data_IF_810377978925
#
_entry.id   IF_810377978925
#
_cell.length_a   1.000
_cell.length_b   1.000
_cell.length_c   1.000
_cell.angle_alpha   90.00
_cell.angle_beta   90.00
_cell.angle_gamma   90.00
#
_symmetry.space_group_name_H-M   'P 1'
#
loop_
_entity.id
_entity.type
_entity.pdbx_description
1 polymer ?
#
# COMPACT_ATOMS: atom_id res chain seq x y z
N UNK A 1 25.06 30.11 -44.18
CA UNK A 1 25.03 31.07 -43.77
C UNK A 1 23.53 31.64 -43.84
N UNK A 2 22.94 32.43 -42.58
CA UNK A 2 21.88 33.49 -42.90
C UNK A 2 20.21 33.18 -43.87
N UNK A 3 19.29 33.42 -43.31
CA UNK A 3 18.83 34.14 -41.82
C UNK A 3 16.94 34.03 -41.61
N UNK A 4 16.46 34.31 -40.70
CA UNK A 4 15.12 34.15 -40.64
C UNK A 4 14.53 35.37 -40.77
N UNK A 5 13.52 35.38 -40.72
CA UNK A 5 12.42 35.77 -40.47
C UNK A 5 10.89 34.88 -40.68
N UNK A 6 9.81 34.34 -39.68
CA UNK A 6 8.92 35.60 -38.54
C UNK A 6 7.78 36.25 -39.28
N UNK A 7 6.53 35.48 -39.32
CA UNK A 7 5.95 35.63 -38.30
C UNK A 7 4.05 34.97 -38.70
N UNK A 8 3.15 34.92 -37.62
CA UNK A 8 2.15 34.56 -37.66
C UNK A 8 1.39 33.19 -37.37
N UNK A 9 0.85 32.55 -36.56
CA UNK A 9 -0.45 32.84 -35.40
C UNK A 9 -1.42 33.00 -35.82
N UNK A 10 -2.44 31.83 -36.14
CA UNK A 10 -3.47 31.81 -35.75
C UNK A 10 -3.65 30.18 -35.59
N UNK A 11 -4.61 29.46 -34.78
CA UNK A 11 -5.31 30.44 -33.23
C UNK A 11 -5.81 29.07 -32.63
N UNK A 12 -5.29 28.57 -31.61
CA UNK A 12 -5.64 27.27 -31.09
C UNK A 12 -6.22 27.46 -29.32
N UNK A 13 -7.64 26.96 -29.19
CA UNK A 13 -8.21 26.96 -28.45
C UNK A 13 -9.31 26.13 -28.13
N UNK A 14 -9.53 24.86 -27.15
CA UNK A 14 -9.54 24.61 -26.24
C UNK A 14 -9.86 23.62 -25.69
N UNK A 15 -9.03 23.04 -24.66
CA UNK A 15 -8.94 21.88 -23.66
C UNK A 15 -8.22 21.89 -22.71
N UNK A 16 -8.59 22.97 -21.78
CA UNK A 16 -8.07 23.91 -20.73
C UNK A 16 -7.53 22.97 -19.24
N UNK A 17 -6.34 22.21 -19.51
CA UNK A 17 -5.85 21.75 -18.08
C UNK A 17 -5.55 22.65 -17.06
N UNK A 18 -6.72 22.62 -16.20
CA UNK A 18 -7.01 23.63 -15.42
C UNK A 18 -5.97 23.37 -14.22
N UNK A 19 -4.92 24.50 -13.76
CA UNK A 19 -3.65 24.51 -13.10
C UNK A 19 -3.76 23.87 -12.02
N UNK A 20 -3.49 22.67 -11.11
CA UNK A 20 -3.72 22.55 -10.15
C UNK A 20 -2.35 23.07 -9.07
N UNK A 21 -2.64 23.01 -7.82
CA UNK A 21 -1.60 23.40 -6.84
C UNK A 21 -2.24 21.79 -5.78
N UNK A 22 -1.33 20.98 -5.72
CA UNK A 22 -1.38 19.39 -4.99
C UNK A 22 -0.48 19.49 -3.32
N UNK A 23 -0.42 20.79 -2.82
CA UNK A 23 -0.33 20.69 -1.56
C UNK A 23 -0.63 22.47 -1.12
N UNK A 24 -0.63 22.11 0.67
CA UNK A 24 -0.90 23.34 1.23
C UNK A 24 0.31 24.76 0.98
N UNK A 25 1.56 23.95 1.18
CA UNK A 25 2.56 24.54 0.76
C UNK A 25 2.61 25.64 -0.35
N UNK A 26 2.28 24.62 -1.68
CA UNK A 26 1.69 25.72 -2.72
C UNK A 26 0.84 26.36 -2.64
N UNK A 27 -0.17 26.05 -2.59
CA UNK A 27 -1.44 27.43 -2.05
C UNK A 27 -1.02 28.05 -1.10
N UNK A 28 -0.12 28.22 -0.47
CA UNK A 28 0.25 29.46 0.44
C UNK A 28 1.55 29.80 -0.61
N UNK A 29 2.26 29.29 -1.19
CA UNK A 29 3.43 30.12 -1.87
C UNK A 29 2.91 31.14 -3.42
N UNK A 30 1.53 30.77 -3.75
CA UNK A 30 0.99 30.94 -4.80
C UNK A 30 -0.23 32.24 -4.21
N UNK A 31 -0.66 31.57 -3.22
CA UNK A 31 -1.51 33.56 -2.61
C UNK A 31 -0.30 34.31 -1.97
N UNK A 32 0.73 34.10 -1.76
CA UNK A 32 2.04 34.50 -0.94
C UNK A 32 1.45 35.30 0.17
N UNK A 33 1.06 34.01 1.07
CA UNK A 33 0.87 34.00 2.35
C UNK A 33 1.12 32.67 2.98
N UNK A 34 1.65 32.99 4.86
CA UNK A 34 2.02 31.71 5.18
C UNK A 34 0.81 30.21 5.27
N UNK A 35 1.34 29.13 5.33
CA UNK A 35 0.33 27.97 5.62
C UNK A 35 -0.91 27.99 6.78
N UNK A 36 0.01 28.48 7.60
CA UNK A 36 -1.38 28.30 8.79
C UNK A 36 -2.37 29.59 8.29
N UNK A 37 -1.73 30.92 7.87
CA UNK A 37 -3.12 31.68 7.10
C UNK A 37 -4.32 31.13 6.12
N UNK A 38 -3.43 30.40 5.24
CA UNK A 38 -4.19 29.46 4.19
C UNK A 38 -5.51 28.45 4.67
N UNK A 39 -4.64 27.89 5.76
CA UNK A 39 -5.63 26.79 6.32
C UNK A 39 -6.54 27.68 7.44
N UNK A 40 -6.41 28.31 7.82
CA UNK A 40 -7.44 29.73 8.67
C UNK A 40 -8.64 30.12 7.39
N UNK A 41 -7.67 30.35 6.38
CA UNK A 41 -8.71 30.82 5.31
C UNK A 41 -9.94 29.94 4.99
N UNK A 42 -9.46 28.46 4.62
CA UNK A 42 -10.25 27.74 4.28
C UNK A 42 -11.19 27.33 5.49
N UNK A 43 -10.87 27.46 6.77
CA UNK A 43 -12.22 27.25 8.09
C UNK A 43 -12.92 28.93 8.05
N UNK A 44 -12.27 29.81 8.40
CA UNK A 44 -12.93 30.89 8.28
C UNK A 44 -13.83 31.73 7.34
N UNK A 45 -13.14 31.51 5.80
CA UNK A 45 -13.65 32.21 4.49
C UNK A 45 -13.55 31.72 3.42
N UNK A 46 -14.19 30.25 3.87
CA UNK A 46 -14.34 29.32 2.29
C UNK A 46 -13.73 29.24 1.05
N UNK A 47 -12.26 29.47 1.38
CA UNK A 47 -10.92 29.22 0.47
C UNK A 47 -11.21 27.99 -0.36
N UNK A 48 -11.33 27.76 -1.67
CA UNK A 48 -11.61 26.62 -2.09
C UNK A 48 -10.50 25.99 -2.30
N UNK A 49 -10.84 25.15 -1.55
CA UNK A 49 -9.73 23.79 -1.31
C UNK A 49 -10.61 22.17 -1.36
N UNK A 50 -9.93 21.99 -2.49
CA UNK A 50 -10.56 20.18 -2.71
C UNK A 50 -9.56 19.21 -1.95
N UNK A 51 -10.62 18.23 -1.47
CA UNK A 51 -9.84 17.33 -0.86
C UNK A 51 -10.47 15.84 -1.22
N UNK A 52 -9.59 15.49 -1.26
CA UNK A 52 -9.84 13.67 -1.66
C UNK A 52 -10.11 12.79 -1.11
N UNK A 53 -11.47 12.11 -1.08
CA UNK A 53 -12.33 10.91 -0.49
C UNK A 53 -11.30 9.59 -0.32
N UNK A 54 -11.15 8.81 1.19
CA UNK A 54 -10.41 7.99 1.01
C UNK A 54 -8.86 7.99 1.77
N UNK A 55 -8.51 7.89 2.44
CA UNK A 55 -6.86 8.08 3.24
C UNK A 55 -7.18 8.67 4.64
N UNK A 56 -6.29 8.08 5.46
CA UNK A 56 -5.70 8.70 6.89
C UNK A 56 -4.90 10.26 7.35
N UNK A 57 -4.61 10.74 5.64
CA UNK A 57 -4.57 12.06 6.00
C UNK A 57 -5.13 12.52 4.53
N UNK A 58 -6.42 13.52 4.54
CA UNK A 58 -6.86 14.45 4.00
C UNK A 58 -5.79 14.66 3.00
N UNK A 59 -5.32 14.39 1.20
CA UNK A 59 -3.93 15.13 0.27
C UNK A 59 -5.32 16.82 0.30
N UNK A 60 -4.95 17.36 -0.13
CA UNK A 60 -5.51 18.68 -0.51
C UNK A 60 -4.99 19.29 -1.86
N UNK A 61 -5.79 19.52 -2.35
CA UNK A 61 -5.41 20.95 -4.00
C UNK A 61 -5.82 21.56 -4.14
N UNK A 62 -6.07 23.08 -5.25
CA UNK A 62 -6.74 23.41 -5.59
C UNK A 62 -6.48 24.11 -6.99
N UNK A 63 -7.38 24.61 -7.45
CA UNK A 63 -7.14 24.91 -8.60
C UNK A 63 -7.16 26.49 -8.75
N UNK A 64 -6.11 26.61 -9.99
CA UNK A 64 -5.86 28.47 -9.90
C UNK A 64 -6.42 29.52 -9.98
N UNK A 65 -7.29 28.84 -10.90
CA UNK A 65 -8.83 30.15 -11.52
C UNK A 65 -9.67 30.21 -10.53
N UNK A 66 -9.73 28.86 -9.81
CA UNK A 66 -10.84 28.93 -8.33
C UNK A 66 -10.44 30.11 -7.16
N UNK A 67 -9.00 30.14 -6.80
CA UNK A 67 -8.38 30.68 -6.29
C UNK A 67 -8.29 32.31 -6.66
N UNK A 68 -8.09 32.74 -7.98
CA UNK A 68 -8.21 33.65 -8.25
C UNK A 68 -9.70 34.62 -8.57
N UNK A 69 -10.21 33.52 -8.42
CA UNK A 69 -11.95 33.85 -8.95
C UNK A 69 -12.36 34.10 -6.79
N UNK A 70 -11.93 33.19 -6.10
CA UNK A 70 -11.64 33.46 -4.80
C UNK A 70 -11.54 34.69 -4.03
N UNK A 71 -10.44 35.09 -5.12
CA UNK A 71 -9.55 36.16 -4.47
C UNK A 71 -10.39 38.14 -5.13
N UNK A 72 -10.43 37.52 -6.46
CA UNK A 72 -11.41 38.73 -7.38
C UNK A 72 -12.87 39.16 -6.19
N UNK A 73 -13.24 37.86 -5.86
CA UNK A 73 -14.73 38.09 -5.44
C UNK A 73 -14.64 38.46 -3.54
N UNK A 74 -13.29 39.34 -3.46
CA UNK A 74 -13.20 39.86 -1.79
C UNK A 74 -12.86 38.48 -0.67
N UNK A 75 -12.94 37.59 -1.16
CA UNK A 75 -12.76 36.50 0.13
C UNK A 75 -11.24 36.63 0.81
N UNK A 76 -10.12 37.47 -0.12
CA UNK A 76 -9.16 38.37 0.66
C UNK A 76 -9.18 39.68 1.05
N UNK A 77 -10.10 40.16 1.80
CA UNK A 77 -10.41 41.48 1.75
C UNK A 77 -9.18 42.15 2.39
N UNK A 78 -8.73 43.22 1.48
CA UNK A 78 -7.50 44.02 0.38
C UNK A 78 -7.25 45.40 1.92
N UNK A 79 -6.63 44.80 3.22
CA UNK A 79 -5.83 45.12 4.18
C UNK A 79 -5.03 44.27 4.93
N UNK A 80 -3.74 44.71 3.88
CA UNK A 80 -2.49 43.82 4.80
C UNK A 80 -1.22 44.63 3.80
N UNK A 81 -1.59 45.89 4.19
CA UNK A 81 -0.28 46.83 3.72
C UNK A 81 -0.48 47.95 4.11
N UNK A 82 -0.25 48.68 4.92
CA UNK A 82 2.00 49.37 4.50
C UNK A 82 2.45 49.95 5.81
N UNK A 83 3.24 50.57 6.15
CA UNK A 83 4.40 49.53 6.75
C UNK A 83 4.80 50.62 8.30
N UNK A 84 6.23 50.77 8.47
CA UNK A 84 6.43 51.39 10.01
C UNK A 84 6.82 52.79 9.76
N UNK A 85 7.01 54.00 10.79
CA UNK A 85 7.58 54.82 11.31
C UNK A 85 7.21 54.26 12.68
N UNK A 86 8.03 54.82 13.96
CA UNK A 86 9.13 55.72 14.03
C UNK A 86 9.22 56.61 15.26
N UNK A 87 9.83 57.04 15.82
CA UNK A 87 9.84 57.44 16.88
C UNK A 87 9.71 59.10 17.36
N UNK A 88 8.90 59.23 18.38
CA UNK A 88 9.68 61.28 18.26
C UNK A 88 8.43 61.66 20.01
N UNK A 89 9.14 61.52 20.76
CA UNK A 89 9.33 62.44 22.13
C UNK A 89 7.65 62.54 22.83
N UNK A 90 7.84 62.71 24.11
CA UNK A 90 7.29 62.89 24.72
C UNK A 90 7.40 65.00 25.65
N UNK A 91 6.40 65.77 26.46
CA UNK A 91 6.60 65.39 28.02
C UNK A 91 5.69 65.65 28.67
N UNK A 92 6.02 65.49 29.98
CA UNK A 92 5.34 65.87 31.29
C UNK A 92 3.90 66.35 31.52
N UNK A 93 3.08 66.24 32.98
CA UNK A 93 3.18 65.59 34.48
C UNK A 93 2.23 65.64 35.02
N UNK A 94 2.19 65.70 36.25
CA UNK A 94 2.27 64.55 37.56
C UNK A 94 1.37 64.86 38.60
N UNK A 95 1.51 63.17 39.78
CA UNK A 95 0.98 63.55 40.92
C UNK A 95 -0.81 63.26 40.37
N UNK A 96 -1.14 62.81 41.76
CA UNK A 96 -0.73 62.26 43.08
C UNK A 96 -1.35 60.71 43.88
N UNK A 97 -1.38 60.05 44.76
CA UNK A 97 -1.33 58.97 45.56
C UNK A 97 -2.73 58.15 45.76
N UNK A 98 -2.26 56.48 46.11
CA UNK A 98 -3.00 55.93 47.19
C UNK A 98 -3.61 56.05 47.90
N UNK A 99 -4.39 55.48 47.91
CA UNK A 99 -4.22 54.02 48.69
C UNK A 99 -4.23 52.57 49.16
N UNK A 100 -3.09 51.92 49.26
CA UNK A 100 -3.23 50.34 49.64
C UNK A 100 -4.07 49.29 49.47
N UNK A 101 -3.58 48.17 48.65
CA UNK A 101 -4.34 47.17 49.41
C UNK A 101 -3.49 45.22 49.81
N UNK A 102 -2.47 45.84 50.16
CA UNK A 102 -0.65 45.05 49.88
C UNK A 102 -0.89 43.27 50.61
N UNK A 103 -1.90 42.80 50.93
CA UNK A 103 -1.90 42.02 52.01
C UNK A 103 -2.86 40.41 51.31
N UNK A 104 -3.89 41.16 50.97
CA UNK A 104 -5.06 40.03 49.95
C UNK A 104 -4.71 39.78 49.11
N UNK A 105 -4.10 40.26 47.99
CA UNK A 105 -3.81 39.97 46.60
C UNK A 105 -2.73 38.98 46.54
N UNK A 106 -1.81 38.86 47.34
CA UNK A 106 -0.74 37.90 47.58
C UNK A 106 -1.07 36.73 47.28
N UNK A 107 -2.20 36.39 48.32
CA UNK A 107 -2.95 34.98 48.55
C UNK A 107 -3.47 34.44 47.69
N UNK A 108 -4.24 35.42 46.83
CA UNK A 108 -4.91 34.87 45.78
C UNK A 108 -4.02 34.58 44.38
N UNK A 109 -3.04 35.38 44.43
CA UNK A 109 -2.22 35.09 43.50
C UNK A 109 -1.49 33.72 43.59
N UNK A 110 -0.86 33.22 44.70
CA UNK A 110 -0.50 31.95 44.89
C UNK A 110 -1.11 31.03 44.76
N UNK A 111 -2.67 31.15 45.10
CA UNK A 111 -3.64 29.92 44.55
C UNK A 111 -4.11 30.20 43.24
N UNK A 112 -3.77 30.75 42.60
CA UNK A 112 -3.72 31.51 41.02
C UNK A 112 -2.65 30.70 40.46
N UNK A 113 -1.72 31.23 40.79
CA UNK A 113 -0.26 30.24 40.19
C UNK A 113 -0.20 28.68 40.60
N UNK A 114 -0.83 28.13 41.69
CA UNK A 114 -0.13 26.97 42.12
C UNK A 114 -1.67 26.38 41.10
N UNK A 115 -2.89 26.45 40.90
CA UNK A 115 -4.00 26.21 39.79
C UNK A 115 -3.64 26.33 38.59
N UNK A 116 -2.60 26.92 38.13
CA UNK A 116 -2.44 27.43 36.89
C UNK A 116 -0.85 26.52 36.17
N UNK A 117 -0.30 26.17 37.59
CA UNK A 117 0.93 25.48 37.59
C UNK A 117 0.59 23.82 37.44
N UNK A 118 -0.49 23.60 38.55
CA UNK A 118 -1.15 22.06 38.29
C UNK A 118 -2.07 22.07 37.00
N UNK A 119 -2.61 22.89 36.27
CA UNK A 119 -3.16 22.91 35.35
C UNK A 119 -2.29 22.57 34.01
N UNK A 120 -1.16 23.67 34.15
CA UNK A 120 -0.17 22.96 33.04
C UNK A 120 0.73 21.64 32.96
N UNK A 121 0.56 21.46 34.08
CA UNK A 121 1.22 19.83 34.57
C UNK A 121 -0.03 19.10 34.83
N UNK A 122 -1.28 19.14 34.47
CA UNK A 122 -2.15 17.64 34.19
C UNK A 122 -2.29 18.39 32.68
N UNK A 123 -2.15 19.34 31.99
CA UNK A 123 -2.32 19.25 30.34
C UNK A 123 -0.43 18.82 29.53
N UNK A 124 -0.06 19.02 30.54
CA UNK A 124 1.54 18.42 29.75
C UNK A 124 1.23 17.13 29.99
N UNK A 125 0.84 16.17 31.30
CA UNK A 125 0.55 15.13 31.80
C UNK A 125 -0.77 14.52 30.77
N UNK A 126 -1.71 15.23 30.33
CA UNK A 126 -2.46 14.83 29.00
C UNK A 126 -2.27 15.36 27.69
N UNK A 127 -0.80 15.57 27.67
CA UNK A 127 0.16 15.59 26.08
C UNK A 127 1.09 14.25 26.64
N UNK A 128 0.86 13.35 27.08
CA UNK A 128 1.33 12.54 27.74
C UNK A 128 1.24 11.55 26.26
N UNK A 129 2.36 11.41 25.03
CA UNK A 129 2.70 10.14 24.61
C UNK A 129 1.51 10.26 23.35
N UNK A 130 1.02 10.85 22.62
CA UNK A 130 0.32 10.46 21.51
C UNK A 130 0.48 9.30 20.80
N UNK A 131 -0.03 7.92 20.81
CA UNK A 131 0.51 7.21 20.87
C UNK A 131 1.24 6.51 19.32
N UNK A 132 1.99 5.65 19.23
CA UNK A 132 2.85 5.85 17.69
C UNK A 132 1.71 5.28 16.93
N UNK A 133 2.01 6.02 15.57
CA UNK A 133 0.71 5.77 14.67
C UNK A 133 1.29 5.34 13.60
N UNK A 134 2.62 4.95 13.15
CA UNK A 134 3.33 4.61 12.20
C UNK A 134 4.66 3.83 12.27
N UNK A 135 5.58 3.15 11.69
CA UNK A 135 6.77 2.49 12.10
C UNK A 135 7.01 3.20 10.35
N UNK A 136 8.53 3.32 10.17
CA UNK A 136 9.73 3.79 9.33
C UNK A 136 10.83 3.09 10.02
N UNK A 137 11.85 2.50 8.81
CA UNK A 137 12.91 2.18 8.39
C UNK A 137 13.86 3.50 8.72
N UNK A 138 14.55 3.71 8.73
CA UNK A 138 15.67 4.90 8.32
C UNK A 138 16.96 4.63 9.17
N UNK A 139 17.96 4.92 8.42
CA UNK A 139 19.45 4.74 9.12
C UNK A 139 19.64 3.68 9.39
N UNK A 140 18.61 2.45 8.95
CA UNK A 140 19.92 1.11 9.37
C UNK A 140 18.92 0.87 10.77
N UNK A 141 17.85 1.12 11.16
CA UNK A 141 17.42 1.94 12.62
C UNK A 141 15.23 1.31 11.90
N UNK A 142 14.86 0.41 12.93
CA UNK A 142 13.28 1.14 12.80
C UNK A 142 12.79 1.96 13.34
N UNK A 143 11.69 3.39 13.47
CA UNK A 143 11.22 4.12 13.97
C UNK A 143 10.13 3.95 14.30
N UNK A 144 8.97 4.74 15.65
CA UNK A 144 8.19 4.57 15.59
C UNK A 144 7.94 5.68 15.53
N UNK A 145 6.75 6.44 14.74
CA UNK A 145 6.66 8.08 15.11
C UNK A 145 4.98 7.75 15.44
N UNK A 146 5.11 9.35 16.59
CA UNK A 146 3.70 10.07 16.55
C UNK A 146 2.70 10.28 15.84
N UNK A 147 1.78 10.83 15.63
CA UNK A 147 0.81 11.51 14.76
C UNK A 147 1.16 12.87 13.83
N UNK A 148 2.12 13.46 14.89
CA UNK A 148 2.82 14.57 14.03
C UNK A 148 4.37 14.25 13.96
N UNK A 149 4.59 13.30 13.68
CA UNK A 149 5.47 12.65 13.54
C UNK A 149 6.86 12.69 13.98
N UNK A 150 6.48 12.55 15.71
CA UNK A 150 7.83 12.49 16.39
C UNK A 150 8.49 10.94 16.63
N UNK A 151 9.74 11.08 16.92
CA UNK A 151 10.13 9.52 17.44
C UNK A 151 9.29 9.14 18.33
N UNK A 152 8.68 8.07 18.93
CA UNK A 152 8.63 7.36 20.13
C UNK A 152 8.78 6.89 21.20
N UNK A 153 10.00 5.72 19.78
CA UNK A 153 11.05 5.01 20.15
C UNK A 153 11.76 4.77 18.99
N UNK A 154 13.04 3.79 18.76
CA UNK A 154 13.99 3.35 18.20
C UNK A 154 13.97 1.97 18.42
N UNK A 155 13.95 1.15 17.34
CA UNK A 155 14.31 0.00 17.44
C UNK A 155 15.61 -0.29 16.54
N UNK A 156 16.94 -1.52 16.93
CA UNK A 156 17.99 -1.45 16.10
C UNK A 156 18.01 -2.98 16.35
N UNK A 157 18.52 -3.74 15.28
CA UNK A 157 19.18 -4.93 15.07
C UNK A 157 20.66 -5.16 15.89
N UNK A 158 20.48 -5.89 16.62
CA UNK A 158 21.79 -5.90 17.12
C UNK A 158 23.27 -6.29 16.35
N UNK A 159 22.99 -6.97 15.01
CA UNK A 159 24.09 -7.42 14.35
C UNK A 159 23.99 -7.20 12.49
N UNK A 160 22.03 -6.82 12.47
CA UNK A 160 21.70 -6.82 11.04
C UNK A 160 21.31 -5.24 10.80
N UNK A 161 21.32 -4.93 9.68
CA UNK A 161 21.29 -3.34 9.19
C UNK A 161 19.67 -3.80 8.43
N UNK A 162 18.87 -2.78 9.36
CA UNK A 162 17.62 -3.23 8.60
C UNK A 162 17.66 -1.97 7.40
N UNK A 163 16.93 -2.70 6.42
CA UNK A 163 17.23 -1.90 5.13
C UNK A 163 16.12 -1.28 4.71
N UNK A 164 15.86 -0.33 3.87
CA UNK A 164 14.98 0.66 3.39
C UNK A 164 14.44 0.28 1.65
N UNK A 165 13.10 0.40 1.72
CA UNK A 165 11.84 0.75 2.50
C UNK A 165 11.81 -0.17 3.53
N UNK A 166 10.55 -0.10 4.02
CA UNK A 166 9.64 -0.95 5.02
C UNK A 166 9.22 -1.83 3.49
N UNK A 167 8.73 -3.10 3.80
CA UNK A 167 8.15 -3.80 2.63
C UNK A 167 6.76 -3.74 3.09
N UNK A 168 6.04 -3.64 4.68
CA UNK A 168 4.88 -3.36 4.76
C UNK A 168 5.08 -3.35 6.57
N UNK A 169 4.39 -2.73 7.00
CA UNK A 169 4.05 -2.37 8.19
C UNK A 169 2.70 -2.08 8.26
N UNK A 170 2.26 -2.49 9.83
CA UNK A 170 0.82 -1.89 10.41
C UNK A 170 0.77 -1.34 11.74
N UNK A 171 -0.23 -0.43 11.76
CA UNK A 171 -0.31 -0.36 13.66
C UNK A 171 -1.88 -0.59 14.01
N UNK A 172 -2.34 -1.24 14.48
CA UNK A 172 -3.83 -2.41 15.08
C UNK A 172 -3.83 -2.92 15.68
N UNK A 173 -4.77 -3.16 16.77
CA UNK A 173 -4.97 -4.33 17.67
C UNK A 173 -5.26 -5.62 16.78
N UNK A 174 -3.68 -6.16 17.20
CA UNK A 174 -3.68 -7.98 16.15
C UNK A 174 -4.07 -8.79 16.82
N UNK A 175 -3.72 -8.96 18.53
CA UNK A 175 -4.26 -9.79 19.72
C UNK A 175 -5.76 -9.72 20.64
N UNK A 176 -6.48 -8.68 20.17
CA UNK A 176 -7.87 -8.08 20.57
C UNK A 176 -7.85 -7.95 21.69
N UNK A 177 -6.51 -7.46 22.30
CA UNK A 177 -6.69 -7.18 23.97
C UNK A 177 -6.67 -4.96 23.64
N UNK A 178 -7.04 -4.53 22.84
CA UNK A 178 -7.38 -3.20 22.82
C UNK A 178 -6.20 -2.13 22.71
N UNK A 179 -4.89 -2.50 22.90
CA UNK A 179 -3.81 -1.92 22.44
C UNK A 179 -3.18 -1.84 21.03
N UNK A 180 -2.66 -1.14 20.21
CA UNK A 180 -2.41 -1.39 19.21
C UNK A 180 -0.89 -1.76 18.97
N UNK A 181 -0.90 -2.58 18.31
CA UNK A 181 0.47 -3.02 17.77
C UNK A 181 1.12 -2.49 16.69
N UNK A 182 2.49 -2.38 16.78
CA UNK A 182 4.06 -1.87 15.90
C UNK A 182 3.92 -2.92 15.38
N UNK A 183 3.78 -3.47 13.97
CA UNK A 183 4.27 -4.51 13.02
C UNK A 183 4.85 -4.24 12.06
N UNK A 184 5.97 -4.87 11.65
CA UNK A 184 6.73 -4.21 10.58
C UNK A 184 7.02 -6.28 9.47
N UNK A 185 7.23 -5.89 8.06
CA UNK A 185 7.72 -6.89 7.40
C UNK A 185 9.35 -5.80 7.01
N UNK A 186 10.40 -6.64 7.20
CA UNK A 186 12.08 -6.23 7.46
C UNK A 186 12.38 -6.55 6.42
N UNK A 187 13.51 -6.13 5.43
CA UNK A 187 14.54 -6.73 5.02
C UNK A 187 15.70 -6.43 5.71
N UNK A 188 16.64 -7.14 6.07
CA UNK A 188 18.12 -7.61 7.15
C UNK A 188 19.09 -7.74 6.52
N UNK A 189 20.36 -7.26 6.67
CA UNK A 189 21.40 -7.54 6.20
C UNK A 189 22.68 -7.56 6.93
N UNK A 190 23.52 -8.93 7.78
CA UNK A 190 24.63 -8.34 7.58
C UNK A 190 25.48 -8.22 6.72
N UNK A 191 26.57 -7.00 7.86
CA UNK A 191 27.64 -6.40 6.61
C UNK A 191 28.26 -7.01 5.98
N UNK A 192 28.87 -8.22 6.01
CA UNK A 192 29.58 -9.46 5.40
C UNK A 192 28.34 -10.34 4.82
N UNK A 193 27.40 -9.94 4.61
CA UNK A 193 26.22 -10.98 3.67
C UNK A 193 26.16 -11.02 2.93
N UNK A 194 26.28 -11.57 1.73
CA UNK A 194 26.05 -11.27 -0.03
C UNK A 194 24.22 -11.59 -0.17
N UNK A 195 23.81 -11.54 0.58
CA UNK A 195 22.28 -11.80 0.84
C UNK A 195 21.60 -11.21 1.56
N UNK A 196 20.24 -10.73 1.72
CA UNK A 196 19.07 -10.34 2.76
C UNK A 196 18.60 -11.61 3.44
N UNK A 197 18.33 -11.58 4.70
CA UNK A 197 16.92 -11.86 4.97
C UNK A 197 16.11 -11.13 5.27
N UNK A 198 14.66 -12.08 5.19
CA UNK A 198 13.49 -11.81 5.72
C UNK A 198 13.29 -11.60 7.63
N UNK A 199 12.70 -10.44 8.18
CA UNK A 199 12.07 -10.46 9.60
C UNK A 199 10.93 -10.37 9.33
N UNK A 200 10.07 -10.96 10.14
CA UNK A 200 9.07 -9.97 10.75
C UNK A 200 9.02 -9.81 12.09
N UNK A 201 8.57 -8.54 12.64
CA UNK A 201 8.49 -7.99 14.04
C UNK A 201 7.25 -7.34 14.61
N UNK A 202 6.80 -7.56 16.03
CA UNK A 202 5.91 -6.75 16.37
C UNK A 202 6.20 -6.72 17.90
N UNK A 203 5.34 -5.27 17.75
CA UNK A 203 5.51 -4.61 18.78
C UNK A 203 4.86 -3.93 19.92
N UNK A 204 4.66 -3.78 21.05
CA UNK A 204 3.88 -2.93 22.11
C UNK A 204 3.91 -1.52 21.68
N UNK A 205 3.07 -0.57 22.29
CA UNK A 205 3.16 0.71 21.91
C UNK A 205 4.41 1.90 22.17
N UNK A 206 4.96 1.08 23.56
CA UNK A 206 5.94 1.30 24.20
C UNK A 206 6.95 1.18 23.39
N UNK A 207 7.11 0.17 22.52
CA UNK A 207 8.18 -0.59 21.88
C UNK A 207 9.02 -1.79 22.70
N UNK A 208 8.55 -2.30 23.03
CA UNK A 208 9.03 -3.36 23.91
C UNK A 208 8.60 -4.29 22.92
N UNK A 209 9.69 -5.59 22.18
CA UNK A 209 9.62 -6.79 21.07
C UNK A 209 8.66 -7.53 22.00
N UNK A 210 7.49 -7.54 21.52
CA UNK A 210 6.29 -8.91 21.30
C UNK A 210 7.26 -10.10 20.98
N UNK A 211 7.01 -10.04 19.42
CA UNK A 211 7.66 -11.10 18.70
C UNK A 211 8.82 -10.92 17.81
N UNK A 212 9.89 -11.58 17.53
CA UNK A 212 10.40 -12.04 16.08
C UNK A 212 10.31 -13.19 15.10
N UNK A 213 9.70 -12.99 14.14
CA UNK A 213 9.35 -14.65 13.41
C UNK A 213 10.47 -14.66 12.05
N UNK A 214 11.19 -15.71 11.87
CA UNK A 214 12.05 -15.64 10.98
C UNK A 214 12.06 -16.79 10.16
N UNK A 215 12.57 -17.08 8.67
CA UNK A 215 11.82 -18.28 7.78
C UNK A 215 13.55 -18.64 8.05
N UNK A 216 13.61 -19.72 8.40
CA UNK A 216 14.67 -20.99 8.50
C UNK A 216 14.67 -22.45 7.63
N UNK A 217 13.48 -22.44 7.19
CA UNK A 217 12.86 -23.60 6.51
C UNK A 217 13.76 -23.99 4.95
N UNK A 218 13.87 -25.44 4.95
CA UNK A 218 14.67 -26.20 3.36
C UNK A 218 13.39 -26.84 2.97
N UNK A 219 13.62 -26.55 1.54
CA UNK A 219 12.57 -27.59 0.61
C UNK A 219 13.24 -28.35 -0.02
N UNK A 220 12.79 -29.64 -0.43
CA UNK A 220 13.79 -29.86 -1.64
C UNK A 220 12.89 -30.26 -2.69
N UNK A 221 13.14 -29.85 -4.04
CA UNK A 221 12.36 -29.69 -5.36
C UNK A 221 13.27 -30.42 -6.05
N UNK A 222 12.75 -31.56 -7.07
CA UNK A 222 13.30 -32.04 -8.40
C UNK A 222 14.73 -31.11 -8.71
N UNK A 223 14.56 -30.21 -8.93
CA UNK A 223 15.44 -29.10 -9.26
C UNK A 223 17.02 -29.35 -8.24
N UNK A 224 16.73 -28.91 -7.00
CA UNK A 224 17.98 -28.90 -5.85
C UNK A 224 17.00 -28.42 -4.68
N UNK A 225 17.74 -28.26 -3.50
CA UNK A 225 17.74 -28.09 -2.09
C UNK A 225 17.52 -26.29 -2.27
N UNK A 226 16.38 -25.78 -1.54
CA UNK A 226 16.06 -24.08 -1.03
C UNK A 226 16.08 -24.24 0.13
N UNK A 227 16.60 -23.02 0.41
CA UNK A 227 16.71 -23.06 2.06
C UNK A 227 17.24 -21.27 2.52
N UNK A 228 17.56 -21.10 3.58
CA UNK A 228 17.88 -19.63 4.42
C UNK A 228 19.15 -19.11 3.72
N UNK A 229 19.44 -17.93 3.34
CA UNK A 229 18.08 -16.87 3.88
C UNK A 229 17.09 -17.17 2.95
N UNK A 230 15.80 -16.42 3.72
CA UNK A 230 15.03 -16.11 2.59
C UNK A 230 14.32 -14.51 2.55
N UNK A 231 15.01 -13.44 1.85
CA UNK A 231 14.48 -12.59 1.73
C UNK A 231 12.97 -12.00 1.96
N UNK A 232 12.61 -11.63 2.24
CA UNK A 232 11.14 -10.37 2.66
C UNK A 232 10.66 -10.33 1.05
N UNK A 233 9.45 -10.60 1.12
CA UNK A 233 8.36 -9.69 -0.17
C UNK A 233 7.44 -8.63 0.28
N UNK A 234 6.62 -9.00 1.20
CA UNK A 234 5.13 -8.43 1.98
C UNK A 234 4.70 -8.86 2.54
N UNK A 235 3.91 -8.33 3.69
CA UNK A 235 3.02 -9.89 4.62
C UNK A 235 1.66 -8.54 4.72
N UNK A 236 0.45 -9.18 5.11
CA UNK A 236 -1.07 -8.68 4.87
C UNK A 236 -1.63 -9.65 6.98
N UNK A 237 -1.93 -8.25 7.19
CA UNK A 237 -2.46 -8.79 8.65
C UNK A 237 -4.03 -8.98 8.34
N UNK A 238 -4.49 -9.85 8.84
CA UNK A 238 -6.24 -10.37 8.32
C UNK A 238 -7.04 -11.04 9.51
N UNK A 239 -8.06 -10.74 9.41
CA UNK A 239 -9.16 -11.52 10.65
C UNK A 239 -9.71 -12.56 9.92
N UNK A 240 -9.79 -13.34 10.71
CA UNK A 240 -10.39 -14.85 9.99
C UNK A 240 -11.39 -14.91 11.52
N UNK A 241 -12.03 -16.19 11.01
CA UNK A 241 -13.28 -16.77 12.30
C UNK A 241 -12.89 -17.18 13.57
N UNK A 242 -11.50 -17.53 13.47
CA UNK A 242 -11.12 -17.73 14.67
C UNK A 242 -9.70 -16.35 15.41
N UNK A 243 -10.04 -15.77 14.79
CA UNK A 243 -8.82 -14.37 15.02
C UNK A 243 -7.88 -13.48 14.30
N UNK A 244 -7.40 -13.15 14.71
CA UNK A 244 -6.33 -12.09 13.61
C UNK A 244 -4.94 -13.35 13.17
N UNK A 245 -4.40 -12.87 11.99
CA UNK A 245 -3.43 -13.78 10.92
C UNK A 245 -2.51 -12.87 10.77
N UNK A 246 -1.26 -12.98 10.21
CA UNK A 246 -0.37 -12.70 9.39
C UNK A 246 -0.41 -13.86 8.06
N UNK A 247 -0.14 -12.76 6.92
CA UNK A 247 0.15 -13.48 5.91
C UNK A 247 1.65 -12.99 5.77
N UNK A 248 2.59 -13.77 5.44
CA UNK A 248 4.38 -13.24 5.63
C UNK A 248 4.54 -13.85 4.40
N UNK A 249 4.90 -13.27 3.45
CA UNK A 249 5.13 -13.63 2.05
C UNK A 249 7.04 -13.39 1.80
N UNK A 250 7.75 -14.45 1.43
CA UNK A 250 8.76 -14.61 1.24
C UNK A 250 9.56 -15.15 0.37
N UNK A 251 10.77 -15.65 -0.14
CA UNK A 251 11.22 -15.93 -1.17
C UNK A 251 12.58 -16.54 -1.19
N UNK A 252 13.18 -17.24 -2.03
CA UNK A 252 14.40 -17.64 -2.03
C UNK A 252 15.33 -16.44 -3.25
N UNK A 253 16.68 -16.35 -2.79
CA UNK A 253 17.02 -15.37 -3.55
C UNK A 253 17.18 -15.67 -4.94
N UNK A 254 17.37 -16.70 -5.49
CA UNK A 254 17.01 -17.42 -6.82
C UNK A 254 15.43 -17.03 -7.91
N UNK A 255 15.17 -16.24 -6.42
CA UNK A 255 13.70 -15.54 -7.08
C UNK A 255 12.33 -16.29 -7.10
N UNK A 256 12.62 -18.24 -6.74
CA UNK A 256 12.05 -19.22 -6.56
C UNK A 256 12.29 -19.87 -5.96
N UNK A 257 11.95 -20.87 -4.78
CA UNK A 257 10.61 -21.21 -4.65
C UNK A 257 9.93 -19.66 -3.66
N UNK A 258 8.68 -19.44 -3.35
CA UNK A 258 8.41 -18.32 -2.36
C UNK A 258 7.67 -19.26 -1.56
N UNK A 259 7.24 -18.95 -0.30
CA UNK A 259 6.57 -19.20 0.66
C UNK A 259 5.68 -17.87 1.13
N UNK A 260 4.41 -18.40 1.55
CA UNK A 260 3.15 -17.64 2.07
C UNK A 260 3.58 -18.69 3.74
N UNK A 261 4.12 -18.03 4.63
CA UNK A 261 4.27 -18.75 6.39
C UNK A 261 2.99 -17.24 7.28
N UNK A 262 2.42 -18.21 6.87
CA UNK A 262 0.58 -17.86 8.05
C UNK A 262 1.05 -18.23 9.62
N UNK A 263 0.93 -16.49 10.27
CA UNK A 263 1.59 -16.93 11.84
C UNK A 263 0.17 -16.33 12.42
N UNK A 264 0.11 -16.38 13.69
CA UNK A 264 -0.93 -15.96 14.92
C UNK A 264 -0.75 -14.42 15.31
N UNK A 265 -1.55 -14.10 15.92
CA UNK A 265 -1.36 -12.64 16.46
C UNK A 265 0.03 -12.65 17.77
N UNK A 266 0.84 -13.62 18.52
CA UNK A 266 1.64 -13.59 18.76
C UNK A 266 2.43 -13.78 18.03
N UNK A 267 2.77 -14.08 16.51
CA UNK A 267 3.65 -14.45 16.00
C UNK A 267 4.25 -16.24 16.25
N UNK A 268 3.50 -17.01 16.36
CA UNK A 268 3.48 -17.85 16.77
C UNK A 268 3.42 -18.83 15.07
N UNK A 269 3.92 -20.05 14.27
CA UNK A 269 3.26 -20.34 12.76
C UNK A 269 2.10 -21.04 13.35
N UNK A 270 0.93 -20.83 12.26
CA UNK A 270 -0.27 -21.57 12.02
C UNK A 270 0.01 -22.45 10.90
N UNK A 271 0.65 -21.91 9.95
CA UNK A 271 1.15 -22.60 8.53
C UNK A 271 1.90 -22.22 7.75
N UNK A 272 2.50 -23.10 6.48
CA UNK A 272 3.10 -22.72 5.32
C UNK A 272 2.65 -23.20 3.93
N UNK A 273 2.21 -22.15 3.10
CA UNK A 273 1.75 -22.49 1.66
C UNK A 273 3.07 -22.60 0.97
N UNK A 274 3.74 -23.13 0.13
CA UNK A 274 5.21 -23.45 -0.67
C UNK A 274 4.68 -23.24 -2.60
N UNK A 275 5.03 -22.01 -2.77
CA UNK A 275 4.52 -21.37 -4.38
C UNK A 275 6.07 -22.39 -5.53
N UNK A 276 6.08 -23.04 -6.34
CA UNK A 276 6.82 -23.07 -7.74
C UNK A 276 6.85 -22.26 -8.54
N UNK A 277 7.88 -21.27 -7.51
CA UNK A 277 7.96 -19.63 -8.53
C UNK A 277 8.11 -18.57 -7.33
N UNK A 278 7.03 -17.31 -7.65
CA UNK A 278 7.04 -16.61 -6.96
C UNK A 278 5.53 -15.85 -6.34
N UNK A 279 5.33 -16.11 -5.23
CA UNK A 279 3.96 -15.52 -4.85
C UNK A 279 4.44 -13.88 -4.50
N UNK A 280 3.75 -13.02 -4.76
CA UNK A 280 3.84 -11.48 -5.54
C UNK A 280 2.74 -10.45 -3.94
N UNK A 281 1.29 -11.55 -4.00
CA UNK A 281 0.50 -10.80 -3.20
C UNK A 281 -0.49 -11.82 -2.45
N UNK A 282 -0.85 -11.27 -1.59
CA UNK A 282 -1.87 -11.96 -0.25
C UNK A 282 -2.81 -11.00 -0.03
N UNK A 283 -4.12 -11.38 -0.03
CA UNK A 283 -5.48 -10.51 -0.10
C UNK A 283 -6.18 -11.13 0.32
N UNK A 284 -6.95 -11.35 1.73
CA UNK A 284 -8.25 -11.64 2.34
C UNK A 284 -9.63 -11.61 1.41
N UNK A 285 -10.33 -12.97 1.59
CA UNK A 285 -11.41 -12.70 1.32
C UNK A 285 -12.73 -11.77 2.10
N UNK A 286 -13.36 -11.01 1.63
CA UNK A 286 -13.88 -9.72 2.82
C UNK A 286 -14.73 -10.22 3.59
N UNK A 287 -15.02 -11.64 3.86
CA UNK A 287 -16.02 -12.43 4.89
C UNK A 287 -14.72 -13.13 6.01
N UNK A 288 -13.52 -13.41 5.37
CA UNK A 288 -12.28 -13.89 6.65
C UNK A 288 -12.30 -15.12 6.12
N UNK A 289 -13.06 -15.94 5.19
CA UNK A 289 -12.66 -17.48 4.99
C UNK A 289 -11.76 -18.01 4.03
N UNK A 290 -11.37 -17.00 3.40
CA UNK A 290 -10.20 -16.88 2.16
C UNK A 290 -9.26 -16.22 2.27
N UNK A 291 -7.90 -16.79 1.89
CA UNK A 291 -6.87 -15.96 1.32
C UNK A 291 -6.73 -16.15 0.01
N UNK A 292 -6.77 -14.88 -0.76
CA UNK A 292 -6.30 -15.06 -1.94
C UNK A 292 -4.68 -14.67 -2.54
N UNK A 293 -3.79 -15.54 -3.35
CA UNK A 293 -2.58 -15.36 -3.82
C UNK A 293 -2.68 -15.28 -4.42
N UNK A 294 -1.28 -14.79 -5.03
CA UNK A 294 -0.85 -14.26 -6.54
C UNK A 294 0.09 -14.00 -6.64
N UNK A 295 1.06 -14.34 -8.20
CA UNK A 295 1.95 -13.91 -8.66
C UNK A 295 2.51 -14.56 -9.80
N UNK A 296 3.43 -15.65 -9.78
CA UNK A 296 4.30 -15.74 -11.15
C UNK A 296 4.61 -17.43 -10.39
N UNK A 297 4.25 -18.19 -11.42
CA UNK A 297 4.22 -19.73 -11.44
C UNK A 297 5.28 -20.39 -12.67
N UNK A 298 6.82 -20.99 -11.99
CA UNK A 298 7.84 -21.21 -13.09
C UNK A 298 7.36 -22.45 -13.65
N UNK A 299 6.84 -23.22 -13.86
CA UNK A 299 6.49 -24.60 -14.39
C UNK A 299 5.44 -24.34 -15.34
N UNK A 300 4.75 -22.76 -15.30
CA UNK A 300 3.88 -22.74 -16.29
C UNK A 300 4.12 -21.33 -17.12
N UNK A 301 5.06 -20.58 -16.77
CA UNK A 301 6.20 -19.90 -17.16
C UNK A 301 5.32 -18.45 -17.78
N UNK A 302 4.36 -18.15 -16.53
CA UNK A 302 3.07 -17.38 -16.63
C UNK A 302 2.66 -16.79 -15.25
N UNK A 303 1.70 -16.03 -15.08
CA UNK A 303 0.91 -15.46 -13.77
C UNK A 303 0.08 -16.59 -13.28
N UNK A 304 -0.16 -16.47 -12.07
CA UNK A 304 -1.20 -17.36 -11.65
C UNK A 304 -1.88 -16.60 -10.65
N UNK A 305 -2.92 -16.93 -9.38
CA UNK A 305 -3.68 -17.05 -9.05
C UNK A 305 -4.17 -18.37 -7.86
N UNK A 306 -4.57 -18.45 -6.88
CA UNK A 306 -4.81 -18.82 -5.93
C UNK A 306 -5.74 -18.76 -4.79
N UNK A 307 -6.52 -19.59 -4.48
CA UNK A 307 -7.30 -19.45 -3.18
C UNK A 307 -6.99 -20.37 -2.02
N UNK A 308 -6.69 -20.23 -0.79
CA UNK A 308 -6.27 -20.90 0.03
C UNK A 308 -7.41 -20.66 1.26
N UNK A 309 -7.67 -21.68 1.97
CA UNK A 309 -8.64 -21.60 3.46
C UNK A 309 -7.57 -20.30 3.87
N UNK A 310 -8.16 -19.48 4.90
CA UNK A 310 -7.70 -18.46 5.44
C UNK A 310 -7.05 -18.67 7.00
N UNK A 311 -7.77 -19.74 7.15
CA UNK A 311 -6.77 -20.45 8.93
C UNK A 311 -5.92 -21.65 8.88
N UNK A 312 -6.23 -22.01 7.40
CA UNK A 312 -5.02 -22.94 7.46
C UNK A 312 -4.89 -23.34 5.92
N UNK A 313 -3.77 -22.10 5.34
CA UNK A 313 -3.08 -22.51 4.40
C UNK A 313 -1.83 -22.73 4.08
N UNK A 314 -2.08 -24.20 4.21
CA UNK A 314 -1.17 -25.05 4.49
C UNK A 314 -1.16 -25.95 2.68
N UNK A 315 -0.24 -25.93 2.22
CA UNK A 315 0.51 -26.74 1.20
C UNK A 315 1.29 -26.41 -0.06
N UNK A 316 1.35 -26.51 -1.53
CA UNK A 316 1.61 -26.38 -1.88
C UNK A 316 1.20 -26.18 -3.78
N UNK A 317 1.86 -25.36 -4.66
CA UNK A 317 1.18 -25.44 -6.12
C UNK A 317 1.19 -26.66 -6.44
N UNK A 318 0.11 -26.85 -7.27
CA UNK A 318 -0.17 -27.83 -7.94
C UNK A 318 0.51 -28.60 -9.34
N UNK A 319 1.94 -29.04 -8.52
CA UNK A 319 2.79 -29.30 -10.02
C UNK A 319 2.49 -30.64 -10.34
N UNK A 320 3.19 -30.77 -12.32
CA UNK A 320 3.03 -31.87 -12.99
C UNK A 320 4.16 -32.90 -12.00
N UNK A 321 3.46 -34.14 -11.60
CA UNK A 321 4.60 -35.05 -11.09
C UNK A 321 5.48 -35.01 -12.13
N UNK A 322 6.65 -35.73 -11.53
CA UNK A 322 7.99 -36.08 -11.88
C UNK A 322 8.71 -34.19 -12.39
N UNK A 323 7.89 -33.21 -12.49
CA UNK A 323 8.65 -32.42 -13.08
C UNK A 323 9.54 -31.53 -12.53
N UNK A 324 10.87 -30.82 -12.57
CA UNK A 324 11.92 -29.70 -12.17
C UNK A 324 11.62 -29.42 -10.77
N UNK A 325 10.19 -28.91 -11.34
CA UNK A 325 9.20 -27.52 -9.76
C UNK A 325 8.79 -28.77 -8.91
N UNK A 326 8.59 -29.75 -9.45
CA UNK A 326 7.66 -30.79 -8.39
C UNK A 326 8.51 -30.95 -6.91
N UNK A 327 7.71 -30.21 -5.96
CA UNK A 327 8.51 -30.20 -4.70
C UNK A 327 8.01 -31.22 -3.81
N UNK A 328 9.30 -31.93 -2.93
CA UNK A 328 9.38 -33.64 -2.66
C UNK A 328 8.96 -33.45 -0.87
N UNK A 329 9.15 -32.46 -0.43
CA UNK A 329 9.11 -32.86 1.41
C UNK A 329 7.96 -31.20 1.79
N UNK A 330 6.98 -30.70 0.96
CA UNK A 330 6.37 -29.83 1.26
C UNK A 330 5.33 -30.15 1.82
N UNK A 331 4.51 -29.05 2.60
CA UNK A 331 3.58 -29.23 4.08
C UNK A 331 2.42 -29.87 3.31
N UNK A 332 1.81 -31.05 3.87
CA UNK A 332 0.36 -31.59 3.42
C UNK A 332 -0.48 -30.33 3.41
N UNK A 333 -1.41 -30.05 2.11
CA UNK A 333 -2.82 -29.48 2.00
C UNK A 333 -2.67 -28.99 0.36
N UNK A 334 -3.69 -28.38 0.10
CA UNK A 334 -4.10 -27.58 -1.15
C UNK A 334 -4.75 -26.40 -1.12
N UNK A 335 -4.43 -26.03 -2.70
CA UNK A 335 -4.95 -24.95 -2.64
C UNK A 335 -6.57 -25.21 -2.96
N UNK A 336 -7.84 -24.61 -2.40
CA UNK A 336 -9.14 -24.48 -3.00
C UNK A 336 -9.33 -24.25 -4.41
N UNK A 337 -8.43 -23.80 -5.02
CA UNK A 337 -8.96 -23.30 -6.16
C UNK A 337 -7.19 -22.89 -6.74
N UNK A 338 -6.53 -23.42 -7.43
CA UNK A 338 -5.11 -22.61 -8.02
C UNK A 338 -5.32 -21.99 -9.56
N UNK A 339 -5.34 -21.17 -10.29
CA UNK A 339 -5.59 -20.89 -11.61
C UNK A 339 -3.98 -20.07 -12.44
N UNK A 340 -4.04 -20.97 -13.65
CA UNK A 340 -2.78 -20.05 -14.49
C UNK A 340 -3.65 -19.20 -15.46
N UNK A 341 -3.07 -17.73 -15.33
CA UNK A 341 -3.51 -16.87 -16.33
C UNK A 341 -2.68 -16.93 -17.36
N UNK A 342 -3.35 -16.87 -18.55
CA UNK A 342 -2.13 -17.65 -20.13
C UNK A 342 -1.50 -15.95 -20.30
N UNK A 343 -0.45 -16.56 -20.99
CA UNK A 343 0.26 -15.22 -21.48
C UNK A 343 -0.60 -14.71 -23.14
N UNK A 344 -0.77 -13.76 -23.43
CA UNK A 344 -1.08 -13.62 -24.56
C UNK A 344 -0.49 -12.81 -25.76
N UNK A 345 -0.90 -12.48 -26.89
CA UNK A 345 0.08 -11.93 -27.84
C UNK A 345 0.62 -10.97 -27.69
N UNK A 346 0.49 -10.11 -26.85
CA UNK A 346 1.11 -8.85 -26.15
C UNK A 346 2.01 -9.08 -24.66
N UNK A 347 2.03 -10.28 -24.03
CA UNK A 347 3.01 -10.58 -22.69
C UNK A 347 3.87 -11.64 -23.21
N UNK A 348 3.66 -12.03 -24.84
CA UNK A 348 4.39 -12.87 -25.13
C UNK A 348 5.92 -12.30 -25.49
N UNK A 349 5.28 -11.13 -26.00
CA UNK A 349 6.33 -10.41 -26.58
C UNK A 349 7.13 -9.28 -25.34
N UNK A 350 6.59 -9.34 -24.47
CA UNK A 350 7.29 -8.58 -23.02
C UNK A 350 8.26 -9.50 -22.43
N UNK A 351 9.28 -9.05 -21.47
CA UNK A 351 10.44 -9.81 -20.89
C UNK A 351 9.38 -10.26 -19.94
N UNK A 352 9.64 -11.12 -19.54
CA UNK A 352 9.00 -12.41 -18.43
C UNK A 352 9.96 -13.14 -17.34
N UNK A 353 9.79 -12.80 -15.80
CA UNK A 353 8.38 -12.17 -15.29
C UNK A 353 8.61 -10.68 -15.28
N UNK A 354 7.92 -9.92 -15.39
CA UNK A 354 7.33 -8.45 -15.33
C UNK A 354 6.63 -7.75 -13.86
N UNK A 355 5.76 -7.86 -14.12
CA UNK A 355 4.61 -8.24 -12.96
C UNK A 355 3.45 -9.41 -12.71
N UNK A 356 3.35 -9.35 -11.28
CA UNK A 356 2.25 -10.19 -11.23
C UNK A 356 0.88 -9.70 -11.12
N UNK A 357 -0.10 -10.59 -11.25
CA UNK A 357 -1.62 -9.73 -11.49
C UNK A 357 -2.15 -9.28 -10.12
N UNK A 358 -2.63 -8.14 -10.02
CA UNK A 358 -3.58 -7.46 -8.84
C UNK A 358 -5.06 -8.26 -8.54
N UNK A 359 -5.29 -8.51 -7.26
CA UNK A 359 -6.64 -8.80 -6.67
C UNK A 359 -7.27 -7.55 -6.68
N UNK A 360 -8.71 -7.64 -6.58
CA UNK A 360 -9.54 -6.74 -6.12
C UNK A 360 -10.89 -7.36 -5.82
N UNK A 361 -11.31 -6.96 -4.57
CA UNK A 361 -12.31 -8.00 -4.39
C UNK A 361 -13.50 -6.62 -4.31
N UNK A 362 -14.79 -6.89 -4.16
CA UNK A 362 -15.95 -6.49 -4.03
C UNK A 362 -16.90 -6.65 -2.98
N UNK A 363 -17.41 -5.69 -2.36
CA UNK A 363 -18.66 -6.15 -1.19
C UNK A 363 -19.35 -7.40 -1.02
N UNK A 364 -19.69 -7.66 -2.34
CA UNK A 364 -20.77 -8.86 -2.69
C UNK A 364 -20.02 -10.07 -2.70
N UNK A 365 -18.77 -10.11 -1.99
CA UNK A 365 -18.03 -11.40 -2.59
C UNK A 365 -17.39 -11.76 -3.66
N UNK A 366 -17.60 -11.39 -5.17
CA UNK A 366 -17.31 -10.71 -6.10
C UNK A 366 -16.06 -10.79 -6.15
N UNK A 367 -14.51 -10.97 -6.95
CA UNK A 367 -13.37 -10.63 -7.01
C UNK A 367 -13.22 -10.62 -8.70
N UNK A 368 -11.96 -9.81 -8.89
CA UNK A 368 -11.05 -9.61 -10.18
C UNK A 368 -9.67 -9.24 -9.90
N UNK A 369 -9.51 -10.25 -10.88
CA UNK A 369 -7.96 -10.54 -11.09
C UNK A 369 -7.23 -9.63 -12.29
N UNK A 370 -6.56 -9.03 -11.94
CA UNK A 370 -6.32 -7.95 -13.29
C UNK A 370 -4.61 -8.10 -13.36
N UNK A 371 -4.43 -9.15 -14.77
CA UNK A 371 -3.18 -9.49 -15.38
C UNK A 371 -2.46 -8.54 -15.98
N UNK A 372 -1.74 -8.10 -15.84
CA UNK A 372 -0.80 -6.82 -16.53
C UNK A 372 -0.20 -7.40 -18.03
N UNK A 373 -0.55 -6.98 -19.30
CA UNK A 373 0.45 -7.62 -20.84
C UNK A 373 0.89 -6.66 -21.11
N UNK A 374 1.14 -5.18 -21.02
CA UNK A 374 2.05 -4.24 -21.16
C UNK A 374 1.77 -3.04 -20.16
N UNK A 375 3.02 -2.53 -20.02
CA UNK A 375 2.55 -1.60 -18.49
C UNK A 375 2.88 0.09 -19.21
N UNK A 376 3.42 0.79 -19.74
CA UNK A 376 3.78 2.04 -20.10
C UNK A 376 3.85 2.22 -21.80
N UNK A 377 2.81 3.28 -22.66
CA UNK A 377 2.19 4.16 -21.83
C UNK A 377 1.12 4.01 -21.03
N UNK A 378 -0.26 3.36 -22.00
CA UNK A 378 -1.14 2.91 -21.07
C UNK A 378 -0.91 1.14 -20.69
N UNK A 379 -1.52 0.93 -19.45
CA UNK A 379 -1.59 -0.34 -18.54
C UNK A 379 -2.17 -1.29 -19.75
N UNK A 380 -1.53 -2.25 -20.35
CA UNK A 380 -2.60 -3.72 -21.28
C UNK A 380 -3.54 -4.91 -20.13
N UNK A 381 -4.47 -4.53 -19.40
CA UNK A 381 -4.56 -5.82 -18.67
C UNK A 381 -5.43 -7.06 -19.14
N UNK A 382 -5.69 -8.38 -18.72
CA UNK A 382 -6.36 -8.86 -18.91
C UNK A 382 -7.47 -9.19 -17.33
N UNK A 383 -8.49 -8.94 -17.49
CA UNK A 383 -9.16 -8.82 -16.02
C UNK A 383 -10.01 -9.96 -16.15
N UNK A 384 -9.85 -11.03 -15.08
CA UNK A 384 -10.73 -11.98 -14.82
C UNK A 384 -11.50 -12.27 -13.81
N UNK A 385 -12.63 -12.50 -13.68
CA UNK A 385 -14.04 -11.96 -13.20
C UNK A 385 -14.62 -13.28 -12.11
N UNK A 386 -14.84 -13.34 -10.93
CA UNK A 386 -14.77 -14.48 -10.01
C UNK A 386 -15.95 -14.15 -9.02
N UNK A 387 -17.14 -14.95 -9.22
CA UNK A 387 -18.24 -14.92 -8.18
C UNK A 387 -18.14 -15.78 -7.12
N UNK A 388 -18.67 -16.00 -5.78
CA UNK A 388 -18.59 -17.08 -5.22
C UNK A 388 -19.76 -18.20 -6.19
N UNK A 389 -19.59 -19.73 -5.70
CA UNK A 389 -20.18 -20.44 -5.89
C UNK A 389 -21.47 -20.37 -5.38
N UNK A 390 -22.59 -20.90 -6.28
CA UNK A 390 -23.78 -20.94 -5.54
C UNK A 390 -23.96 -22.06 -4.96
N UNK A 391 -24.98 -22.20 -3.55
CA UNK A 391 -24.76 -23.24 -2.66
C UNK A 391 -25.31 -24.51 -3.30
N UNK A 392 -24.38 -25.46 -2.41
CA UNK A 392 -24.29 -26.64 -2.72
C UNK A 392 -23.11 -27.84 -2.60
N UNK A 393 -22.91 -28.77 -2.80
CA UNK A 393 -21.61 -29.56 -2.05
C UNK A 393 -19.93 -28.75 -3.22
N UNK A 394 -20.70 -28.37 -4.06
CA UNK A 394 -19.44 -27.96 -5.50
C UNK A 394 -19.29 -26.61 -4.52
N UNK A 395 -19.81 -25.73 -3.73
CA UNK A 395 -18.98 -24.74 -2.75
C UNK A 395 -18.03 -24.83 -2.01
N UNK A 396 -18.46 -25.92 -1.47
CA UNK A 396 -17.02 -26.45 -0.06
C UNK A 396 -15.72 -27.04 -1.02
N UNK A 397 -16.06 -27.61 -2.32
CA UNK A 397 -14.51 -27.88 -2.81
C UNK A 397 -14.50 -27.35 -4.08
N UNK A 398 -15.46 -26.00 -4.56
CA UNK A 398 -14.76 -24.97 -5.70
C UNK A 398 -15.35 -23.75 -5.22
N UNK A 399 -15.24 -22.47 -4.00
CA UNK A 399 -15.96 -21.59 -3.60
C UNK A 399 -16.27 -20.89 -4.90
N UNK A 400 -15.01 -20.70 -5.97
CA UNK A 400 -15.45 -19.94 -6.41
C UNK A 400 -14.93 -20.14 -8.56
N UNK A 401 -16.29 -19.31 -8.88
CA UNK A 401 -16.16 -19.58 -10.54
C UNK A 401 -15.86 -18.79 -11.19
N UNK A 402 -14.98 -19.15 -12.53
CA UNK A 402 -14.44 -18.16 -13.23
C UNK A 402 -15.70 -17.58 -14.55
N UNK A 403 -16.51 -16.42 -13.96
CA UNK A 403 -17.46 -15.74 -14.48
C UNK A 403 -17.32 -15.56 -15.88
N UNK A 404 -16.18 -14.82 -15.96
CA UNK A 404 -16.14 -13.76 -16.96
C UNK A 404 -14.11 -13.66 -17.15
N UNK A 405 -14.17 -13.08 -18.42
CA UNK A 405 -12.54 -13.10 -18.93
C UNK A 405 -12.69 -11.73 -20.11
N UNK A 406 -12.40 -10.47 -20.00
CA UNK A 406 -12.65 -9.22 -20.85
C UNK A 406 -10.83 -8.82 -20.88
N UNK A 407 -10.72 -8.28 -21.93
CA UNK A 407 -9.32 -7.23 -22.06
C UNK A 407 -10.04 -5.85 -21.95
N UNK A 408 -8.90 -5.09 -21.55
CA UNK A 408 -8.93 -3.33 -21.36
C UNK A 408 -8.95 -3.13 -22.76
N UNK A 409 -9.38 -1.87 -23.18
CA UNK A 409 -9.62 -1.10 -24.32
C UNK A 409 -8.16 -0.71 -25.00
N UNK A 410 -7.17 -0.04 -23.78
CA UNK A 410 -5.85 -0.32 -23.79
C UNK A 410 -5.28 -1.80 -24.55
N UNK A 411 -5.35 -3.10 -23.82
CA UNK A 411 -4.98 -3.86 -24.81
C UNK A 411 -5.24 -4.20 -26.07
N UNK A 412 -6.36 -3.24 -26.86
CA UNK A 412 -6.53 -3.05 -28.54
C UNK A 412 -5.56 -2.46 -28.97
N UNK A 413 -4.78 -1.46 -28.12
CA UNK A 413 -4.59 -0.05 -28.85
C UNK A 413 -2.43 -0.83 -28.93
N UNK A 414 -2.11 -1.55 -27.81
CA UNK A 414 -0.88 -1.96 -27.88
C UNK A 414 -0.75 -3.49 -29.00
N UNK A 415 -2.07 -4.05 -29.02
CA UNK A 415 -2.22 -5.12 -30.18
C UNK A 415 -1.86 -4.31 -31.62
N UNK A 416 -2.89 -3.09 -32.03
CA UNK A 416 -2.62 -2.50 -32.96
C UNK A 416 -1.26 -1.85 -33.25
N UNK A 417 -0.70 -1.20 -32.37
CA UNK A 417 0.63 -0.68 -32.27
C UNK A 417 1.69 -1.74 -32.62
N UNK A 418 1.77 -2.81 -31.81
CA UNK A 418 2.63 -4.10 -32.50
C UNK A 418 2.14 -4.58 -33.41
N UNK A 419 1.17 -5.02 -34.26
CA UNK A 419 1.06 -4.84 -35.94
C UNK A 419 1.80 -3.89 -36.60
N UNK A 420 1.61 -2.54 -36.44
CA UNK A 420 2.72 -1.49 -37.04
C UNK A 420 3.63 -1.44 -36.55
N UNK A 421 4.23 -1.85 -35.60
CA UNK A 421 5.94 -2.57 -35.48
C UNK A 421 6.23 -3.68 -36.03
N UNK A 422 5.76 -4.06 -37.23
CA UNK A 422 5.76 -5.26 -37.64
C UNK A 422 6.03 -6.75 -36.58
N UNK A 423 5.65 -6.51 -35.06
CA UNK A 423 5.89 -7.73 -34.43
C UNK A 423 5.01 -8.53 -34.28
N UNK A 424 3.29 -8.03 -34.56
CA UNK A 424 2.51 -9.20 -34.52
C UNK A 424 2.54 -9.22 -35.82
N UNK A 425 1.96 -10.53 -36.64
CA UNK A 425 1.77 -11.02 -37.89
C UNK A 425 0.08 -11.10 -38.40
N UNK A 426 -1.11 -10.13 -37.49
CA UNK A 426 -2.13 -10.30 -37.68
C UNK A 426 -3.09 -9.32 -36.89
N UNK A 427 -3.90 -8.77 -37.51
CA UNK A 427 -4.68 -7.68 -37.19
C UNK A 427 -5.60 -7.96 -36.10
N UNK A 428 -5.69 -6.70 -35.26
CA UNK A 428 -6.72 -6.87 -33.87
C UNK A 428 -7.96 -7.72 -34.01
N UNK A 429 -8.59 -7.18 -35.53
CA UNK A 429 -9.61 -7.97 -35.62
C UNK A 429 -9.65 -9.71 -36.27
N UNK A 430 -8.17 -9.91 -36.32
CA UNK A 430 -8.17 -11.05 -36.87
C UNK A 430 -7.76 -12.08 -35.44
N UNK A 431 -7.30 -11.21 -34.82
CA UNK A 431 -6.32 -11.80 -33.50
C UNK A 431 -7.24 -13.76 -33.13
N UNK A 432 -6.59 -14.26 -33.00
CA UNK A 432 -7.43 -15.23 -32.64
C UNK A 432 -7.75 -15.32 -30.88
N UNK A 433 -7.24 -14.84 -30.17
CA UNK A 433 -7.61 -14.25 -29.05
C UNK A 433 -8.91 -13.57 -28.18
N UNK A 434 -9.53 -12.92 -29.46
CA UNK A 434 -11.18 -12.67 -29.87
C UNK A 434 -12.04 -13.69 -29.57
N UNK A 435 -11.53 -14.68 -29.65
CA UNK A 435 -12.62 -16.04 -29.49
C UNK A 435 -12.37 -16.75 -28.42
N UNK A 436 -11.63 -16.15 -27.37
CA UNK A 436 -11.29 -16.72 -26.09
C UNK A 436 -9.81 -17.48 -25.27
N UNK A 437 -9.78 -17.29 -24.21
CA UNK A 437 -8.69 -17.56 -23.86
C UNK A 437 -8.56 -18.98 -23.29
N UNK A 438 -7.75 -19.97 -23.36
CA UNK A 438 -7.52 -21.24 -22.56
C UNK A 438 -7.31 -21.12 -21.07
N UNK A 439 -7.62 -20.88 -20.32
CA UNK A 439 -7.64 -20.98 -18.73
C UNK A 439 -7.56 -22.45 -18.10
N UNK A 440 -6.12 -22.44 -17.47
CA UNK A 440 -5.99 -23.90 -16.82
C UNK A 440 -6.14 -23.48 -14.83
N UNK A 441 -7.35 -24.52 -14.51
CA UNK A 441 -7.69 -24.60 -13.40
C UNK A 441 -7.25 -25.49 -12.88
N UNK A 442 -6.85 -26.22 -11.69
CA UNK A 442 -6.75 -27.25 -10.61
C UNK A 442 -7.59 -26.85 -9.54
N UNK A 443 -8.30 -28.05 -9.30
CA UNK A 443 -9.04 -28.07 -7.76
C UNK A 443 -8.95 -29.60 -7.26
N UNK A 444 -9.04 -29.66 -5.87
CA UNK A 444 -8.23 -30.86 -5.25
C UNK A 444 -9.41 -32.39 -5.94
N UNK A 445 -10.68 -31.80 -6.10
CA UNK A 445 -11.72 -32.86 -7.02
C UNK A 445 -11.42 -33.08 -8.33
N UNK A 446 -11.08 -32.10 -9.03
CA UNK A 446 -11.15 -32.49 -10.47
C UNK A 446 -9.55 -32.41 -11.14
N UNK A 447 -8.68 -32.22 -10.18
CA UNK A 447 -7.00 -32.29 -10.61
C UNK A 447 -7.02 -30.82 -11.64
N UNK A 448 -5.85 -30.94 -12.35
CA UNK A 448 -5.43 -29.95 -13.76
C UNK A 448 -6.70 -30.42 -14.99
N UNK A 449 -7.88 -28.91 -15.16
CA UNK A 449 -8.46 -29.00 -15.99
C UNK A 449 -8.00 -27.50 -16.86
N UNK A 450 -8.65 -27.83 -18.31
CA UNK A 450 -8.62 -26.43 -19.14
C UNK A 450 -10.38 -26.08 -19.58
N UNK A 451 -10.09 -24.66 -19.29
CA UNK A 451 -12.11 -24.51 -19.38
C UNK A 451 -11.08 -22.95 -21.11
N UNK A 452 -12.16 -22.95 -21.80
CA UNK A 452 -12.29 -22.34 -22.75
C UNK A 452 -13.07 -20.90 -22.13
N UNK A 453 -12.57 -19.76 -22.28
CA UNK A 453 -13.32 -18.95 -21.86
C UNK A 453 -13.10 -18.03 -23.04
N UNK A 454 -14.78 -17.52 -23.59
CA UNK A 454 -14.85 -16.48 -24.07
C UNK A 454 -14.55 -14.89 -23.87
N UNK A 455 -13.86 -14.07 -24.37
CA UNK A 455 -14.02 -12.56 -24.35
C UNK A 455 -14.88 -12.20 -24.58
N UNK A 456 -15.57 -11.06 -23.69
CA UNK A 456 -16.06 -10.04 -23.34
C UNK A 456 -16.23 -8.34 -23.40
#
# INVERSE_FOLDING_TARGET
MLAFPIKSVRENQSVSERRRLDSWKEIAKYLRREVRTVIRWEQTRGLPVHRLPGGKSSRVFAYVDELERWLHNGGASKSDVVPVPGAGAAPAAASQQEPSRGRWLKTVAAIIAAGLASLAGVWGWARASEPAAQLVALGGELRALDASGRVRWTYRESLDVIEQPLLWSSVGDLNADGSLELTAALRVRRPQASQEAGQLVSFTPEGALRFRAVVDDRFHFRDGEYGPPWPGVTATAYKTRTGTRIAWLVHHFTWWPSLLVNLNADGTRAGTFVNSGWIQSATPSPDGRHLFISGISNSRQSNFFAVLDATHPNGHSPEPPGSMTECLDCPDGDPLLYIVLPRTDLSRLQPFPAAGPTVMTLSDGTFQVHALQSAAPNPATVVYEFVPAAQGNTAESQPYVLREVRFSDSFWEWHRQLEADGRLSHSSDACPERRGLEVQRWTRSDGWTTQQMAIR
#
